data_IF_182749891080
#
_entry.id   IF_182749891080
#
_cell.length_a   1.000
_cell.length_b   1.000
_cell.length_c   1.000
_cell.angle_alpha   90.00
_cell.angle_beta   90.00
_cell.angle_gamma   90.00
#
_symmetry.space_group_name_H-M   'P 1'
#
loop_
_entity.id
_entity.type
_entity.pdbx_description
1 polymer ?
#
# COMPACT_ATOMS: atom_id res chain seq x y z
N UNK A 1 27.91 -22.61 -16.49
CA UNK A 1 27.41 -21.45 -15.52
C UNK A 1 26.47 -20.16 -15.98
N UNK A 2 25.35 -20.14 -15.95
CA UNK A 2 24.26 -19.22 -16.68
C UNK A 2 23.84 -17.76 -15.93
N UNK A 3 24.31 -16.75 -16.85
CA UNK A 3 24.28 -15.81 -16.40
C UNK A 3 22.89 -15.19 -16.15
N UNK A 4 22.13 -15.57 -15.03
CA UNK A 4 21.55 -14.95 -14.20
C UNK A 4 21.31 -13.28 -14.15
N UNK A 5 20.79 -12.46 -15.43
CA UNK A 5 20.38 -11.15 -15.43
C UNK A 5 19.77 -11.01 -14.32
N UNK A 6 19.65 -10.03 -12.96
CA UNK A 6 19.05 -9.71 -12.05
C UNK A 6 18.46 -8.47 -12.60
N UNK A 7 17.00 -8.56 -13.14
CA UNK A 7 16.28 -6.89 -13.33
C UNK A 7 15.61 -6.77 -12.24
N UNK A 8 16.16 -5.23 -11.85
CA UNK A 8 16.15 -4.28 -10.85
C UNK A 8 15.14 -3.66 -11.78
N UNK A 9 13.90 -3.50 -10.94
CA UNK A 9 12.77 -2.06 -11.25
C UNK A 9 12.79 -1.23 -10.35
N UNK A 10 12.84 0.02 -10.49
CA UNK A 10 12.76 1.20 -9.83
C UNK A 10 11.39 2.03 -9.79
N UNK A 11 11.06 2.07 -8.29
CA UNK A 11 9.51 3.01 -8.77
C UNK A 11 10.18 4.26 -7.99
N UNK A 12 9.21 5.31 -8.57
CA UNK A 12 9.78 6.66 -8.42
C UNK A 12 8.19 7.47 -8.29
N UNK A 13 7.91 7.88 -7.03
CA UNK A 13 6.70 8.59 -6.63
C UNK A 13 7.39 10.15 -6.92
N UNK A 14 6.16 10.75 -7.49
CA UNK A 14 6.22 12.61 -7.15
C UNK A 14 5.80 12.55 -5.90
N UNK A 15 6.31 12.68 -5.01
CA UNK A 15 6.02 13.21 -3.45
C UNK A 15 6.04 14.59 -3.55
N UNK A 16 5.23 15.04 -2.86
CA UNK A 16 4.19 14.95 -1.82
C UNK A 16 3.00 14.68 -2.91
N UNK A 17 2.24 14.88 -4.03
CA UNK A 17 1.81 15.04 -5.27
C UNK A 17 1.17 13.55 -5.72
N UNK A 18 2.09 12.40 -5.39
CA UNK A 18 1.86 10.89 -5.67
C UNK A 18 1.71 10.29 -4.44
N UNK A 19 1.52 9.26 -3.97
CA UNK A 19 1.43 8.66 -2.80
C UNK A 19 0.65 7.02 -3.42
N UNK A 20 0.65 6.45 -2.15
CA UNK A 20 0.25 4.74 -2.40
C UNK A 20 -1.43 5.34 -1.81
N UNK A 21 -2.30 4.53 -2.67
CA UNK A 21 -3.37 4.48 -2.33
C UNK A 21 -4.41 3.04 -2.06
N UNK A 22 -3.22 2.13 -2.92
CA UNK A 22 -3.33 0.59 -2.78
C UNK A 22 -1.63 0.04 -2.90
N UNK A 23 -1.79 -1.27 -3.02
CA UNK A 23 -0.91 -2.45 -2.60
C UNK A 23 -1.73 -3.78 -3.19
N UNK A 24 -1.40 -4.32 -4.26
CA UNK A 24 -2.20 -5.93 -4.88
C UNK A 24 -0.63 -6.86 -5.16
N UNK A 25 -1.01 -7.70 -5.35
CA UNK A 25 -0.09 -8.71 -5.58
C UNK A 25 -0.62 -10.18 -5.75
N UNK A 26 0.05 -11.06 -6.13
CA UNK A 26 0.23 -12.32 -6.06
C UNK A 26 1.25 -13.30 -5.00
N UNK A 27 0.55 -14.10 -4.27
CA UNK A 27 1.43 -15.42 -3.42
C UNK A 27 1.42 -16.41 -4.37
N UNK A 28 2.53 -16.86 -4.55
CA UNK A 28 1.76 -18.80 -4.61
C UNK A 28 1.26 -18.83 -4.38
N UNK A 29 0.52 -20.60 -4.86
CA UNK A 29 -0.63 -21.58 -4.47
C UNK A 29 -0.42 -21.46 -2.90
N UNK A 30 0.53 -21.42 -2.36
CA UNK A 30 0.56 -22.01 -0.78
C UNK A 30 0.40 -20.74 -0.02
N UNK A 31 0.42 -19.53 -0.36
CA UNK A 31 0.87 -18.04 0.10
C UNK A 31 1.42 -17.42 0.68
N UNK A 32 2.72 -18.20 0.92
CA UNK A 32 4.02 -17.85 1.45
C UNK A 32 5.37 -17.87 0.58
N UNK A 33 4.62 -17.06 -0.36
CA UNK A 33 5.72 -16.46 -1.25
C UNK A 33 5.65 -15.35 -2.65
N UNK A 34 5.80 -14.17 -2.66
CA UNK A 34 5.33 -13.59 -3.46
C UNK A 34 6.18 -13.51 -4.57
N UNK A 35 4.85 -13.30 -5.73
CA UNK A 35 5.43 -13.95 -6.86
C UNK A 35 4.81 -12.40 -7.47
N UNK A 36 4.23 -11.95 -7.13
CA UNK A 36 4.14 -10.35 -7.94
C UNK A 36 3.66 -9.56 -7.35
N UNK A 37 4.04 -8.06 -7.44
CA UNK A 37 3.49 -6.90 -6.73
C UNK A 37 3.06 -5.79 -7.71
N UNK A 38 1.78 -4.79 -7.52
CA UNK A 38 1.35 -3.73 -7.94
C UNK A 38 0.77 -2.38 -7.13
N UNK A 39 1.79 -1.42 -6.88
CA UNK A 39 1.66 -0.17 -6.33
C UNK A 39 0.84 0.52 -7.37
N UNK A 40 0.03 1.02 -6.55
CA UNK A 40 -1.25 1.81 -7.44
C UNK A 40 -1.31 3.26 -6.42
N UNK A 41 -1.09 4.10 -6.75
CA UNK A 41 -1.42 5.24 -6.34
C UNK A 41 -2.67 6.78 -6.83
N UNK A 42 -2.21 7.82 -6.27
CA UNK A 42 -3.82 9.06 -6.63
C UNK A 42 -3.40 9.23 -8.21
N UNK A 43 -2.10 8.73 -8.25
CA UNK A 43 -2.38 9.07 -10.10
C UNK A 43 -2.04 7.86 -11.42
N UNK A 44 -1.49 6.98 -10.91
CA UNK A 44 -1.14 5.63 -11.91
C UNK A 44 -0.66 4.69 -11.00
N UNK A 45 -0.64 3.66 -11.85
CA UNK A 45 -0.31 1.92 -11.16
C UNK A 45 1.12 1.68 -11.85
N UNK A 46 2.12 1.31 -10.93
CA UNK A 46 3.56 0.30 -11.34
C UNK A 46 3.22 -0.95 -10.85
N UNK A 47 4.00 -1.74 -12.32
CA UNK A 47 3.70 -3.43 -11.94
C UNK A 47 2.56 -3.55 -12.65
N UNK A 48 1.93 -5.34 -13.15
CA UNK A 48 3.02 -5.97 -11.72
C UNK A 48 4.44 -6.00 -12.13
N UNK A 49 5.45 -5.60 -10.87
CA UNK A 49 6.19 -7.11 -11.17
C UNK A 49 6.81 -7.93 -10.58
N UNK A 50 7.37 -8.76 -11.68
CA UNK A 50 7.29 -10.27 -10.98
C UNK A 50 7.04 -10.99 -12.03
N UNK A 51 6.59 -12.65 -11.69
CA UNK A 51 5.74 -13.68 -12.52
C UNK A 51 4.88 -14.54 -11.93
N UNK A 52 3.80 -14.28 -12.46
CA UNK A 52 2.75 -15.04 -11.22
C UNK A 52 1.93 -15.88 -12.21
N UNK A 53 1.60 -17.08 -11.88
CA UNK A 53 0.53 -17.91 -12.48
C UNK A 53 -0.76 -17.89 -12.08
N UNK A 54 -2.03 -18.16 -12.93
CA UNK A 54 -3.34 -18.05 -13.07
C UNK A 54 -3.82 -18.57 -11.69
N UNK A 55 -3.30 -19.48 -11.06
CA UNK A 55 -3.64 -20.36 -9.84
C UNK A 55 -2.97 -19.55 -8.16
N UNK A 56 -2.02 -19.03 -8.26
CA UNK A 56 -1.42 -17.95 -7.73
C UNK A 56 -2.69 -17.22 -7.03
N UNK A 57 -2.20 -17.03 -5.42
CA UNK A 57 -3.46 -16.25 -4.79
C UNK A 57 -3.22 -14.89 -4.56
N UNK A 58 -4.06 -14.25 -4.62
CA UNK A 58 -4.48 -12.70 -5.17
C UNK A 58 -4.82 -12.13 -3.59
N UNK A 59 -3.72 -11.01 -2.90
CA UNK A 59 -3.99 -9.99 -2.34
C UNK A 59 -4.88 -8.75 -3.00
N UNK A 60 -5.59 -7.99 -2.57
CA UNK A 60 -5.87 -6.21 -2.89
C UNK A 60 -5.73 -5.89 -1.38
N UNK A 61 -4.83 -5.08 -0.84
CA UNK A 61 -4.91 -3.96 -0.01
C UNK A 61 -5.16 -2.76 -0.20
N UNK A 62 -6.47 -2.14 0.44
CA UNK A 62 -6.67 -0.36 -0.65
C UNK A 62 -6.77 0.45 0.90
N UNK A 63 -6.14 1.49 0.67
CA UNK A 63 -5.61 2.46 1.72
C UNK A 63 -6.65 3.83 1.36
N UNK A 64 -6.95 4.08 0.61
CA UNK A 64 -7.58 4.85 -0.07
C UNK A 64 -6.78 6.32 -0.27
N UNK A 65 -7.37 7.84 -0.10
CA UNK A 65 -6.92 8.69 -0.37
C UNK A 65 -6.06 9.59 0.76
N UNK A 66 -6.46 9.39 2.25
CA UNK A 66 -6.11 9.66 3.37
C UNK A 66 -4.60 9.63 3.71
N UNK A 67 -3.74 8.74 2.89
CA UNK A 67 -2.03 9.08 2.92
C UNK A 67 -1.59 8.38 3.58
N UNK A 68 -2.16 6.98 3.82
CA UNK A 68 -2.37 6.11 5.13
C UNK A 68 -1.05 5.53 4.71
N UNK A 69 -0.42 5.23 3.66
CA UNK A 69 0.86 3.79 3.25
C UNK A 69 1.80 4.92 4.43
N UNK A 70 2.48 3.82 5.50
CA UNK A 70 3.36 4.31 6.17
C UNK A 70 5.20 3.55 6.37
N UNK A 71 4.98 2.57 5.09
CA UNK A 71 6.29 1.28 5.07
C UNK A 71 5.56 -0.06 4.68
N UNK A 72 6.73 -0.72 4.35
CA UNK A 72 6.40 -1.85 4.39
C UNK A 72 7.11 -2.90 5.61
N UNK A 73 6.28 -4.16 5.96
CA UNK A 73 7.07 -5.18 6.84
C UNK A 73 6.80 -6.34 6.17
N UNK A 74 7.55 -7.76 6.48
CA UNK A 74 7.59 -9.00 6.06
C UNK A 74 8.64 -9.65 6.16
N UNK A 75 8.90 -10.87 5.48
CA UNK A 75 10.01 -11.63 6.01
C UNK A 75 10.35 -12.15 4.74
N UNK A 76 12.11 -12.73 4.33
CA UNK A 76 12.60 -12.86 3.16
C UNK A 76 13.71 -13.60 3.41
N UNK A 77 13.68 -14.70 2.59
CA UNK A 77 14.88 -15.14 2.62
C UNK A 77 15.94 -15.42 1.34
N UNK A 78 17.36 -16.16 1.15
CA UNK A 78 18.01 -15.47 -0.14
C UNK A 78 17.29 -15.80 -1.63
N UNK A 79 15.89 -16.36 -1.67
CA UNK A 79 15.00 -16.79 -2.97
C UNK A 79 14.21 -15.62 -3.06
N UNK A 80 13.56 -15.12 -2.17
CA UNK A 80 12.37 -14.54 -2.01
C UNK A 80 11.38 -14.00 -0.84
N UNK A 81 10.51 -12.81 -1.07
CA UNK A 81 9.91 -11.98 0.15
C UNK A 81 9.04 -13.09 0.12
N UNK A 82 8.84 -13.91 1.58
CA UNK A 82 8.28 -14.35 1.95
C UNK A 82 6.48 -14.28 2.49
N UNK A 83 6.60 -13.09 3.01
CA UNK A 83 5.04 -12.47 4.13
C UNK A 83 5.49 -11.01 2.90
N UNK A 84 4.54 -10.26 2.84
CA UNK A 84 4.35 -8.77 3.40
C UNK A 84 3.22 -8.29 3.33
N UNK A 85 3.14 -7.25 4.76
CA UNK A 85 2.50 -6.54 5.22
C UNK A 85 2.52 -5.00 4.77
N UNK A 86 1.57 -4.13 5.11
CA UNK A 86 2.04 -2.25 5.30
C UNK A 86 1.32 -1.90 6.83
N UNK A 87 2.25 -1.03 7.00
CA UNK A 87 2.20 -0.01 7.99
C UNK A 87 1.41 0.89 7.33
N UNK A 88 0.20 1.07 8.41
CA UNK A 88 -0.75 2.40 8.08
C UNK A 88 -0.51 3.55 8.75
N UNK A 89 -0.84 4.83 8.55
CA UNK A 89 -0.95 5.85 9.24
C UNK A 89 -2.59 5.86 9.66
N UNK A 90 -3.11 6.90 10.78
CA UNK A 90 -4.29 7.26 11.22
C UNK A 90 -4.93 7.87 9.55
N UNK A 91 -6.00 7.20 9.84
CA UNK A 91 -6.84 8.04 8.72
C UNK A 91 -7.26 9.73 9.26
N UNK A 92 -6.59 10.42 8.66
CA UNK A 92 -6.60 12.31 8.20
C UNK A 92 -8.75 12.57 8.76
N UNK A 93 -9.11 12.31 7.32
CA UNK A 93 -10.59 12.43 7.44
C UNK A 93 -11.35 12.32 8.78
N UNK A 94 -11.11 11.15 9.17
CA UNK A 94 -12.00 11.13 10.94
C UNK A 94 -11.60 11.90 11.87
N UNK A 95 -10.44 12.29 11.72
CA UNK A 95 -10.14 13.14 12.69
C UNK A 95 -10.38 14.48 12.57
N UNK A 96 -10.48 15.00 11.26
CA UNK A 96 -10.85 16.80 10.92
C UNK A 96 -12.48 16.61 11.58
N UNK A 97 -13.53 15.00 10.76
CA UNK A 97 -14.66 15.31 11.27
C UNK A 97 -14.99 15.26 12.10
N UNK A 98 -14.22 14.71 13.55
CA UNK A 98 -14.57 14.83 14.91
C UNK A 98 -14.07 16.63 15.66
N UNK A 99 -13.02 17.09 14.85
CA UNK A 99 -13.00 18.08 14.76
C UNK A 99 -13.61 19.11 14.96
N UNK A 100 -14.61 18.99 13.60
CA UNK A 100 -15.31 20.13 12.75
C UNK A 100 -17.04 19.84 13.76
N UNK A 101 -16.99 18.86 13.99
CA UNK A 101 -18.12 18.52 14.73
C UNK A 101 -18.61 18.87 16.25
N UNK A 102 -17.25 18.94 17.31
CA UNK A 102 -16.69 19.56 18.34
C UNK A 102 -16.42 20.79 18.00
N UNK A 103 -16.02 21.69 16.78
CA UNK A 103 -15.92 23.25 17.22
C UNK A 103 -17.32 23.62 16.25
N UNK A 104 -18.09 22.77 16.31
CA UNK A 104 -19.84 23.36 15.91
C UNK A 104 -20.36 23.25 16.59
N UNK A 105 -20.23 22.64 17.87
CA UNK A 105 -21.03 21.91 18.99
C UNK A 105 -20.45 23.00 19.98
N UNK A 106 -19.19 23.85 20.14
CA UNK A 106 -19.20 24.65 21.08
C UNK A 106 -19.67 25.93 20.67
N UNK A 107 -19.02 26.24 19.46
CA UNK A 107 -20.19 27.23 18.65
C UNK A 107 -21.62 27.93 18.79
N UNK A 108 -22.58 26.39 18.86
CA UNK A 108 -23.48 26.57 19.49
C UNK A 108 -24.09 26.21 20.83
N UNK A 109 -22.92 26.38 21.99
CA UNK A 109 -23.09 25.86 23.18
C UNK A 109 -22.74 27.83 23.65
N UNK A 110 -21.88 28.60 22.97
CA UNK A 110 -21.55 29.79 23.00
C UNK A 110 -22.29 30.74 22.78
N UNK A 111 -23.70 30.56 22.36
CA UNK A 111 -24.97 31.55 21.87
C UNK A 111 -25.93 31.40 23.03
N UNK A 112 -25.74 31.70 24.50
CA UNK A 112 -26.18 31.96 25.39
C UNK A 112 -25.98 33.03 26.04
#
# INVERSE_FOLDING_TARGET
MSDYKFVVNQVKFDYPSEYITWVSGRLNYYGNNLRSITFGTNRREYGPFGKFENYDTIFDLRLGDDRQFGGFHGTADEKSVRSIGVYCNPIKTLGNLVNENIAKLEDDVVLV
#
